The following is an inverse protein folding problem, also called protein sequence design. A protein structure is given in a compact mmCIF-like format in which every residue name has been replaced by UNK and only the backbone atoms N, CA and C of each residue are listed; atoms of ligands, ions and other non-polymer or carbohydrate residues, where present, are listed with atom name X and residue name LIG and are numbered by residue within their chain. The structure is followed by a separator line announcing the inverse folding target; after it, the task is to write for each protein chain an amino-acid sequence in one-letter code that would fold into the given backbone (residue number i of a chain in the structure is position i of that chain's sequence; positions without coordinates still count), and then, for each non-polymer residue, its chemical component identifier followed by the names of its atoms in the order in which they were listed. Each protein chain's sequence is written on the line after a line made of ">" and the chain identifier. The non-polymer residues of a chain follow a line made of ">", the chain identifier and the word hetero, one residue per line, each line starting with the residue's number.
data_IF_138001345010
#
_entry.id   IF_138001345010
#
_cell.length_a   1.000
_cell.length_b   1.000
_cell.length_c   1.000
_cell.angle_alpha   90.00
_cell.angle_beta   90.00
_cell.angle_gamma   90.00
#
_symmetry.space_group_name_H-M   'P 1'
#
loop_
_entity.id
_entity.type
_entity.pdbx_description
1 polymer ?
#
# COMPACT_ATOMS: atom_id res chain seq x y z
N UNK A 1 -67.76 40.48 3.71
CA UNK A 1 -66.74 40.51 5.09
C UNK A 1 -67.20 39.61 5.88
N UNK A 2 -66.95 38.49 6.28
CA UNK A 2 -65.51 38.32 7.13
C UNK A 2 -64.92 37.23 7.13
N UNK A 3 -65.20 35.83 6.31
CA UNK A 3 -64.80 34.60 6.72
C UNK A 3 -63.59 34.28 5.73
N UNK A 4 -63.25 34.70 4.68
CA UNK A 4 -62.06 35.12 3.90
C UNK A 4 -60.91 35.16 4.32
N UNK A 5 -60.79 36.20 5.06
CA UNK A 5 -59.39 37.22 5.65
C UNK A 5 -58.98 36.35 7.00
N UNK A 6 -59.89 35.24 7.50
CA UNK A 6 -59.07 34.48 8.40
C UNK A 6 -58.29 33.72 8.01
N UNK A 7 -58.35 32.62 7.03
CA UNK A 7 -56.84 31.69 6.41
C UNK A 7 -55.86 32.44 6.15
N UNK A 8 -55.47 33.52 5.40
CA UNK A 8 -54.74 34.21 4.97
C UNK A 8 -53.63 35.01 5.99
N UNK A 9 -54.18 35.17 7.60
CA UNK A 9 -53.67 35.70 8.27
C UNK A 9 -52.50 34.74 9.33
N UNK A 10 -53.19 33.50 9.31
CA UNK A 10 -52.80 32.46 10.29
C UNK A 10 -51.06 31.75 9.52
N UNK A 11 -51.42 31.98 8.29
CA UNK A 11 -50.11 31.56 7.94
C UNK A 11 -48.66 32.49 7.54
N UNK A 12 -49.19 33.80 7.59
CA UNK A 12 -48.17 34.40 7.58
C UNK A 12 -47.34 34.82 9.09
N UNK A 13 -48.22 34.29 9.69
CA UNK A 13 -47.56 34.69 11.16
C UNK A 13 -46.83 33.49 11.42
N UNK A 14 -47.25 32.27 11.10
CA UNK A 14 -46.28 30.87 11.11
C UNK A 14 -44.69 30.78 10.33
N UNK A 15 -45.06 31.64 8.94
CA UNK A 15 -43.58 31.84 8.55
C UNK A 15 -42.79 32.79 9.02
N UNK A 16 -43.23 33.89 9.76
CA UNK A 16 -42.43 34.99 10.51
C UNK A 16 -41.66 34.71 11.51
N UNK A 17 -42.13 33.43 12.68
CA UNK A 17 -41.84 32.99 13.71
C UNK A 17 -40.44 31.62 13.59
N UNK A 18 -39.80 31.76 12.36
CA UNK A 18 -38.97 30.58 12.18
C UNK A 18 -37.51 31.26 11.70
N UNK A 19 -37.72 32.35 11.03
CA UNK A 19 -36.82 33.16 10.42
C UNK A 19 -35.84 34.59 11.42
N UNK A 20 -36.28 34.13 13.04
CA UNK A 20 -35.88 35.41 13.34
C UNK A 20 -34.84 35.26 14.93
N UNK A 21 -34.50 33.72 14.92
CA UNK A 21 -33.35 33.16 15.98
C UNK A 21 -32.14 32.83 15.35
N UNK A 22 -31.33 34.17 15.34
CA UNK A 22 -29.87 34.43 15.51
C UNK A 22 -29.32 33.61 14.26
N UNK A 23 -29.61 34.62 13.25
CA UNK A 23 -28.03 35.69 12.96
C UNK A 23 -26.46 35.35 12.47
N UNK A 24 -25.63 36.22 11.55
CA UNK A 24 -25.09 35.58 10.44
C UNK A 24 -23.57 35.61 10.68
N UNK A 25 -22.80 35.60 9.34
CA UNK A 25 -21.28 35.68 9.84
C UNK A 25 -20.09 34.56 9.66
N UNK A 26 -19.70 34.31 8.44
CA UNK A 26 -18.46 34.11 8.72
C UNK A 26 -17.69 33.03 7.79
N UNK A 27 -16.67 33.39 6.46
CA UNK A 27 -16.00 32.92 6.27
C UNK A 27 -15.87 31.35 5.41
N UNK A 28 -15.36 31.57 4.25
CA UNK A 28 -14.48 31.88 3.48
C UNK A 28 -14.29 30.73 2.47
N UNK A 29 -14.25 30.40 1.28
CA UNK A 29 -13.58 30.24 -0.14
C UNK A 29 -13.31 28.62 0.19
N UNK A 30 -14.01 28.05 -0.77
CA UNK A 30 -13.15 26.88 -1.18
C UNK A 30 -13.62 26.41 -3.05
N UNK A 31 -12.31 26.32 -3.63
CA UNK A 31 -12.28 26.30 -4.92
C UNK A 31 -12.87 25.15 -5.44
N UNK A 32 -13.27 25.21 -6.61
CA UNK A 32 -13.75 24.09 -6.54
C UNK A 32 -13.60 22.39 -8.03
N UNK A 33 -14.25 21.71 -7.84
CA UNK A 33 -14.57 20.38 -9.06
C UNK A 33 -13.35 20.28 -9.93
N UNK A 34 -12.50 19.51 -9.17
CA UNK A 34 -11.59 19.04 -10.23
C UNK A 34 -11.03 17.79 -9.83
N UNK A 35 -11.72 16.26 -9.73
CA UNK A 35 -11.54 15.60 -10.41
C UNK A 35 -12.88 13.86 -10.08
N UNK A 36 -14.16 14.74 -10.42
CA UNK A 36 -15.09 14.03 -10.23
C UNK A 36 -15.69 13.33 -11.45
N UNK A 37 -14.66 12.47 -12.54
CA UNK A 37 -15.13 11.71 -13.36
C UNK A 37 -14.19 10.76 -14.03
N UNK A 38 -13.59 9.69 -12.60
CA UNK A 38 -13.42 8.38 -13.11
C UNK A 38 -13.83 7.26 -12.36
N UNK A 39 -14.76 6.56 -12.89
CA UNK A 39 -15.06 5.35 -12.45
C UNK A 39 -16.19 5.55 -10.81
N UNK A 40 -17.65 5.27 -10.73
CA UNK A 40 -18.20 4.51 -9.35
C UNK A 40 -17.59 3.69 -9.36
N UNK A 41 -16.40 3.38 -8.80
CA UNK A 41 -15.70 2.72 -7.27
C UNK A 41 -15.91 3.56 -6.62
N UNK A 42 -16.84 2.66 -5.31
CA UNK A 42 -17.00 3.52 -4.00
C UNK A 42 -16.36 3.57 -3.17
N UNK A 43 -15.35 4.84 -3.85
CA UNK A 43 -14.10 5.34 -3.51
C UNK A 43 -14.32 6.09 -1.43
N UNK A 44 -13.91 5.69 -0.57
CA UNK A 44 -14.02 6.34 0.85
C UNK A 44 -13.02 6.62 1.13
N UNK A 45 -12.68 8.05 1.62
CA UNK A 45 -11.36 8.15 2.09
C UNK A 45 -11.26 8.85 3.47
N UNK A 46 -10.86 8.68 4.34
CA UNK A 46 -10.78 9.02 5.93
C UNK A 46 -8.88 9.71 6.13
N UNK A 47 -8.89 10.80 6.41
CA UNK A 47 -7.06 11.39 6.91
C UNK A 47 -7.61 12.17 7.86
N UNK A 48 -6.58 12.03 8.99
CA UNK A 48 -6.56 12.76 9.93
C UNK A 48 -5.20 13.61 9.73
N UNK A 49 -5.36 15.04 9.30
CA UNK A 49 -4.56 15.77 9.34
C UNK A 49 -3.21 15.06 7.98
N UNK A 50 -2.07 14.89 8.49
CA UNK A 50 -0.62 14.04 7.31
C UNK A 50 0.02 13.25 8.31
N UNK A 51 -0.77 12.80 9.50
CA UNK A 51 -0.52 11.87 10.52
C UNK A 51 -0.98 10.27 10.17
N UNK A 52 -1.97 10.19 8.92
CA UNK A 52 -2.80 8.92 8.81
C UNK A 52 -4.07 9.52 7.96
N UNK A 53 -4.01 8.76 6.98
CA UNK A 53 -4.88 8.66 5.97
C UNK A 53 -5.33 6.78 5.54
N UNK A 54 -6.32 7.03 5.77
CA UNK A 54 -6.60 5.25 5.31
C UNK A 54 -8.29 5.81 3.76
N UNK A 55 -7.51 4.73 2.84
CA UNK A 55 -8.19 4.92 1.86
C UNK A 55 -8.70 3.46 1.25
N UNK A 56 -9.93 3.04 0.88
CA UNK A 56 -11.06 1.68 0.38
C UNK A 56 -11.30 2.79 -0.81
N UNK A 57 -10.78 1.86 -1.85
CA UNK A 57 -11.17 1.94 -3.28
C UNK A 57 -11.90 0.34 -3.73
N UNK A 58 -13.26 0.26 -4.26
CA UNK A 58 -13.25 -1.38 -4.36
C UNK A 58 -12.79 -2.53 -3.25
N UNK A 59 -12.54 -3.40 -3.69
CA UNK A 59 -11.51 -4.25 -2.99
C UNK A 59 -10.18 -3.76 -1.88
N UNK A 60 -9.45 -2.86 -2.55
CA UNK A 60 -8.71 -1.75 -2.21
C UNK A 60 -8.24 -1.82 -0.69
N UNK A 61 -7.86 -1.72 0.04
CA UNK A 61 -7.58 -1.07 1.42
C UNK A 61 -6.37 -0.32 1.47
N UNK A 62 -5.76 0.61 1.41
CA UNK A 62 -4.90 1.25 1.76
C UNK A 62 -4.47 2.21 2.80
N UNK A 63 -3.74 2.20 3.97
CA UNK A 63 -3.61 3.10 4.95
C UNK A 63 -2.09 3.57 5.05
N UNK A 64 -2.07 4.70 5.52
CA UNK A 64 -1.06 5.39 5.17
C UNK A 64 -0.81 5.75 6.69
N UNK A 65 0.24 5.99 7.58
CA UNK A 65 0.41 6.40 9.31
C UNK A 65 1.96 7.40 9.02
N UNK A 66 2.03 8.23 9.82
CA UNK A 66 3.28 8.40 10.33
C UNK A 66 4.25 8.99 9.29
N UNK A 67 3.87 10.19 8.31
CA UNK A 67 4.29 10.91 7.56
C UNK A 67 5.22 9.51 6.22
N UNK A 68 4.21 9.01 6.13
CA UNK A 68 4.67 7.82 5.19
C UNK A 68 5.58 6.78 5.82
N UNK A 69 5.89 6.76 6.79
CA UNK A 69 6.97 5.72 6.94
C UNK A 69 6.52 4.48 7.43
N UNK A 70 5.22 4.85 7.56
CA UNK A 70 4.14 3.59 7.64
C UNK A 70 3.33 3.11 6.74
N UNK A 71 2.89 2.53 6.02
CA UNK A 71 2.30 2.25 5.19
C UNK A 71 1.72 0.57 4.97
N UNK A 72 -0.25 0.67 4.92
CA UNK A 72 -0.42 -0.84 4.51
C UNK A 72 -1.03 -0.92 3.35
N UNK A 73 -1.27 -2.03 2.57
CA UNK A 73 -1.82 -1.90 0.95
C UNK A 73 -2.87 -3.87 1.58
N UNK A 74 -3.88 -3.55 1.30
CA UNK A 74 -4.45 -5.23 1.11
C UNK A 74 -5.20 -5.01 -0.11
N UNK A 75 -5.41 -6.12 -1.02
CA UNK A 75 -6.00 -6.48 -2.06
C UNK A 75 -6.50 -8.14 -2.22
N UNK A 76 -7.87 -8.56 -2.08
CA UNK A 76 -8.14 -9.44 -2.56
C UNK A 76 -6.70 -10.13 -1.35
N UNK A 77 -6.69 -11.44 -1.92
CA UNK A 77 -5.27 -11.85 -1.46
C UNK A 77 -3.96 -11.31 -1.09
N UNK A 78 -4.10 -10.21 -1.71
CA UNK A 78 -2.75 -9.45 -1.68
C UNK A 78 -1.95 -8.72 -0.33
N UNK A 79 -1.47 -8.79 0.43
CA UNK A 79 -1.30 -8.07 1.12
C UNK A 79 0.25 -7.65 1.07
N UNK A 80 0.11 -5.96 1.75
CA UNK A 80 1.54 -5.32 1.64
C UNK A 80 1.72 -4.58 2.90
N UNK A 81 2.92 -4.64 3.90
CA UNK A 81 3.06 -3.34 4.54
C UNK A 81 4.57 -3.47 5.00
N UNK A 82 4.93 -1.84 4.90
CA UNK A 82 5.90 -1.05 4.80
C UNK A 82 6.14 0.07 5.66
N UNK A 83 7.51 -0.40 6.61
CA UNK A 83 7.55 0.56 7.39
C UNK A 83 9.41 0.98 7.49
N UNK A 84 9.13 2.37 6.75
CA UNK A 84 10.49 2.56 6.04
C UNK A 84 11.48 3.53 7.32
N UNK A 85 12.91 3.15 6.99
CA UNK A 85 13.24 2.09 6.28
C UNK A 85 13.84 1.26 6.88
N UNK A 86 13.22 0.38 7.52
CA UNK A 86 13.90 -0.68 8.24
C UNK A 86 13.03 -1.99 7.65
N UNK A 87 11.93 -2.26 7.63
CA UNK A 87 11.27 -3.30 7.12
C UNK A 87 9.73 -2.88 5.63
N UNK A 88 9.81 -4.34 4.79
CA UNK A 88 8.67 -4.29 3.92
C UNK A 88 8.58 -5.85 3.96
N UNK A 89 7.20 -5.99 3.65
CA UNK A 89 6.42 -7.54 3.93
C UNK A 89 5.19 -7.30 2.60
N UNK A 90 5.84 -8.03 1.33
CA UNK A 90 4.44 -8.49 0.45
C UNK A 90 4.09 -9.90 0.64
N UNK A 91 3.08 -10.44 0.56
CA UNK A 91 2.33 -11.21 0.72
C UNK A 91 0.87 -11.61 -0.47
N UNK A 92 0.76 -12.37 -1.28
CA UNK A 92 -0.11 -12.91 -1.76
C UNK A 92 -0.35 -14.28 -1.87
N UNK A 93 -1.04 -15.34 -0.98
CA UNK A 93 -1.05 -16.05 -0.60
C UNK A 93 -1.55 -17.20 -1.94
N UNK A 94 -2.41 -16.36 -2.58
CA UNK A 94 -2.80 -17.10 -4.04
C UNK A 94 -1.97 -17.18 -5.09
N UNK A 95 -0.42 -17.01 -4.48
CA UNK A 95 0.41 -16.95 -5.92
C UNK A 95 1.61 -17.86 -5.20
N UNK A 96 1.49 -18.30 -4.08
CA UNK A 96 2.37 -18.78 -2.89
C UNK A 96 3.47 -17.76 -3.17
N UNK A 97 3.37 -16.58 -2.97
CA UNK A 97 4.46 -15.35 -3.09
C UNK A 97 4.45 -14.61 -1.66
N UNK A 98 5.41 -14.98 -1.30
CA UNK A 98 6.34 -13.54 0.11
C UNK A 98 7.54 -13.25 0.11
N UNK A 99 7.61 -11.55 -0.43
CA UNK A 99 8.47 -10.89 -0.23
C UNK A 99 8.96 -10.22 0.88
N UNK A 100 10.26 -10.06 1.73
CA UNK A 100 10.55 -9.57 2.64
C UNK A 100 11.96 -8.95 2.76
N UNK A 101 11.80 -7.81 3.03
CA UNK A 101 13.11 -6.69 2.93
C UNK A 101 13.33 -6.12 4.39
N UNK A 102 14.92 -6.41 5.00
CA UNK A 102 15.40 -5.85 6.40
C UNK A 102 15.66 -4.89 6.13
N UNK A 103 15.92 -3.61 6.69
CA UNK A 103 16.43 -2.12 5.90
C UNK A 103 16.42 -1.82 4.98
N UNK A 104 15.82 -2.15 3.79
CA UNK A 104 15.04 -2.32 2.37
C UNK A 104 16.55 -2.54 1.65
N UNK A 105 17.16 -2.45 1.70
CA UNK A 105 18.45 -3.08 0.95
C UNK A 105 19.50 -3.97 1.65
N UNK A 106 19.65 -3.96 2.84
CA UNK A 106 20.72 -5.07 3.18
C UNK A 106 20.23 -6.39 3.09
N UNK A 107 19.12 -6.73 3.83
CA UNK A 107 18.80 -8.24 3.75
C UNK A 107 17.09 -8.31 2.82
N UNK A 108 17.03 -8.91 1.52
CA UNK A 108 16.21 -9.23 1.03
C UNK A 108 15.72 -11.04 1.09
N UNK A 109 14.49 -11.25 1.17
CA UNK A 109 14.48 -12.80 0.94
C UNK A 109 13.12 -12.99 0.07
N UNK A 110 12.77 -13.65 -0.95
CA UNK A 110 11.62 -13.61 -1.68
C UNK A 110 11.38 -15.08 -2.11
N UNK A 111 10.29 -15.25 -2.03
CA UNK A 111 9.79 -16.83 -2.53
C UNK A 111 8.24 -16.24 -3.58
N UNK A 112 8.53 -17.50 -4.26
CA UNK A 112 7.78 -17.47 -5.12
C UNK A 112 6.96 -18.58 -5.44
N UNK A 113 6.67 -19.66 -5.31
CA UNK A 113 6.04 -21.38 -5.23
C UNK A 113 7.43 -21.86 -4.77
N UNK A 114 8.17 -22.59 -5.79
CA UNK A 114 9.18 -23.75 -5.53
C UNK A 114 10.31 -22.88 -5.64
N UNK A 115 10.32 -21.51 -6.63
CA UNK A 115 11.54 -20.25 -6.56
C UNK A 115 11.51 -19.94 -4.84
N UNK A 116 12.81 -19.66 -4.63
CA UNK A 116 13.64 -19.02 -3.53
C UNK A 116 14.75 -17.90 -4.00
N UNK A 117 14.75 -16.64 -2.95
CA UNK A 117 15.95 -15.56 -3.67
C UNK A 117 16.38 -15.06 -2.06
N UNK A 118 17.62 -14.99 -1.65
CA UNK A 118 17.70 -14.43 -0.20
C UNK A 118 19.40 -13.50 -0.95
N UNK A 119 19.31 -12.72 -0.15
CA UNK A 119 20.68 -11.65 -0.73
C UNK A 119 20.49 -11.00 0.59
N UNK A 120 21.76 -10.71 1.20
CA UNK A 120 22.40 -10.46 2.12
C UNK A 120 24.01 -9.45 1.89
N UNK A 121 23.54 -7.92 1.25
CA UNK A 121 24.73 -7.30 1.15
C UNK A 121 25.48 -6.41 1.62
N UNK A 122 26.94 -7.12 1.00
CA UNK A 122 27.34 -7.19 -0.52
C UNK A 122 27.91 -7.98 -0.40
N UNK A 123 27.61 -9.53 0.87
CA UNK A 123 28.44 -10.64 1.30
C UNK A 123 27.70 -11.93 0.56
N UNK A 124 26.75 -11.93 -0.09
CA UNK A 124 25.79 -12.95 0.00
C UNK A 124 24.39 -12.95 -0.43
N UNK A 125 24.42 -13.93 -1.42
CA UNK A 125 23.50 -13.52 -2.43
C UNK A 125 22.91 -15.60 -3.08
N UNK A 126 21.39 -15.72 -2.84
CA UNK A 126 21.51 -17.14 -3.17
C UNK A 126 20.21 -17.24 -3.98
N UNK A 127 20.06 -17.92 -4.82
CA UNK A 127 18.68 -17.78 -5.43
C UNK A 127 18.38 -19.81 -5.50
N UNK A 128 17.52 -19.97 -5.69
CA UNK A 128 16.99 -21.73 -6.19
C UNK A 128 15.81 -21.56 -6.57
N UNK A 129 15.53 -21.70 -7.85
CA UNK A 129 14.85 -22.23 -8.69
C UNK A 129 14.43 -24.30 -9.05
N UNK A 130 13.22 -24.61 -9.72
CA UNK A 130 13.01 -26.27 -10.14
C UNK A 130 14.82 -26.15 -11.38
N UNK A 131 14.33 -25.05 -12.09
CA UNK A 131 15.79 -25.56 -13.03
C UNK A 131 17.11 -24.91 -12.70
N UNK A 132 17.50 -23.99 -11.82
CA UNK A 132 18.69 -23.46 -11.36
C UNK A 132 18.67 -23.12 -10.17
N UNK A 133 19.97 -23.48 -9.52
CA UNK A 133 19.84 -22.59 -7.90
C UNK A 133 21.69 -21.94 -8.00
N UNK A 134 22.17 -20.96 -7.30
CA UNK A 134 23.47 -20.54 -7.12
C UNK A 134 23.43 -19.32 -6.17
N UNK A 135 25.07 -19.89 -5.50
CA UNK A 135 25.62 -19.15 -4.31
C UNK A 135 26.61 -18.71 -4.02
N UNK A 136 26.48 -16.83 -3.95
CA UNK A 136 27.42 -16.43 -4.26
C UNK A 136 27.71 -15.62 -2.88
N UNK A 137 29.08 -16.24 -2.47
CA UNK A 137 29.46 -15.45 -0.87
C UNK A 137 30.74 -14.76 -1.25
N UNK A 138 30.47 -13.30 -1.28
CA UNK A 138 32.11 -12.49 -1.78
C UNK A 138 33.07 -13.00 -0.39
N UNK A 139 34.35 -12.58 -0.90
CA UNK A 139 35.02 -12.57 -2.26
C UNK A 139 35.35 -14.34 -2.80
N UNK A 140 35.15 -14.91 -1.98
CA UNK A 140 35.76 -16.52 -1.87
C UNK A 140 34.87 -17.84 -2.19
N UNK A 141 33.67 -17.43 -2.67
CA UNK A 141 32.52 -19.09 -2.90
C UNK A 141 31.52 -18.58 -3.98
N UNK A 142 31.74 -19.03 -4.91
CA UNK A 142 30.32 -18.86 -6.33
C UNK A 142 30.30 -20.81 -6.36
N UNK A 143 28.98 -20.79 -6.26
CA UNK A 143 28.32 -21.64 -7.01
C UNK A 143 27.37 -22.14 -8.14
N UNK A 144 27.29 -22.75 -8.84
CA UNK A 144 25.71 -22.41 -10.11
C UNK A 144 25.78 -23.52 -9.99
N UNK A 145 24.25 -24.10 -10.31
CA UNK A 145 24.21 -25.71 -10.82
C UNK A 145 22.98 -25.36 -11.83
N UNK A 146 22.35 -26.08 -12.93
CA UNK A 146 21.84 -26.02 -13.56
C UNK A 146 21.53 -27.02 -13.72
N UNK A 147 20.63 -27.96 -14.98
CA UNK A 147 20.00 -29.51 -14.95
C UNK A 147 21.51 -29.58 -15.88
N UNK A 148 21.88 -29.28 -16.58
CA UNK A 148 22.82 -29.36 -17.87
C UNK A 148 24.28 -29.54 -17.37
N UNK A 149 24.28 -28.43 -15.94
CA UNK A 149 25.60 -28.24 -16.20
C UNK A 149 26.09 -27.57 -14.74
N UNK A 150 27.26 -27.86 -13.71
CA UNK A 150 27.57 -27.16 -12.92
C UNK A 150 28.93 -26.63 -12.50
N UNK A 151 29.41 -25.61 -11.82
CA UNK A 151 30.68 -24.34 -11.52
C UNK A 151 30.74 -24.41 -9.87
N UNK A 152 31.56 -24.93 -9.36
CA UNK A 152 31.74 -24.33 -8.33
C UNK A 152 33.49 -24.15 -8.22
N UNK A 153 33.47 -22.91 -7.51
CA UNK A 153 34.57 -22.27 -7.39
C UNK A 153 34.92 -21.75 -5.96
N UNK A 154 36.00 -21.76 -5.57
CA UNK A 154 36.16 -21.54 -3.82
C UNK A 154 37.47 -20.90 -4.61
N UNK A 155 38.04 -19.87 -4.24
CA UNK A 155 38.79 -18.80 -5.08
C UNK A 155 40.06 -18.71 -3.54
N UNK A 156 40.95 -18.87 -3.65
CA UNK A 156 42.01 -18.82 -4.93
C UNK A 156 42.17 -20.67 -5.06
N UNK A 157 41.42 -21.72 -4.17
CA UNK A 157 42.41 -22.82 -4.18
C UNK A 157 41.66 -23.65 -4.95
N UNK A 158 40.38 -23.75 -5.87
CA UNK A 158 39.61 -25.01 -6.37
C UNK A 158 38.55 -23.98 -7.22
N UNK A 159 38.50 -24.98 -8.01
CA UNK A 159 37.70 -24.70 -9.31
C UNK A 159 37.19 -26.16 -9.97
N UNK A 160 35.67 -26.27 -10.22
CA UNK A 160 34.74 -27.61 -10.68
C UNK A 160 33.94 -27.29 -11.70
N UNK A 161 33.77 -27.94 -12.77
CA UNK A 161 32.83 -27.48 -14.10
C UNK A 161 32.69 -29.34 -14.47
N UNK A 162 31.57 -29.38 -13.78
CA UNK A 162 30.63 -30.33 -14.51
C UNK A 162 30.03 -30.08 -16.00
#
# INVERSE_FOLDING_TARGET
>A
MLRHLLCRRVLITLLFQLHLLVGPSFFLGLLPLSEAAENLEERSRFCVGFLYCRETKGDTTSTQAFLYLYSTEERGSFSRLTFIPFYSREMDPAEDYLRQSVLLSLGLSERKGEASYFQLLPLYWHAEDPSRRYTVLLPAYFEYAAEDRSYTYLVPFYGHHQ
#
